data_IF_421279580363
#
_entry.id   IF_421279580363
#
_cell.length_a   1.000
_cell.length_b   1.000
_cell.length_c   1.000
_cell.angle_alpha   90.00
_cell.angle_beta   90.00
_cell.angle_gamma   90.00
#
_symmetry.space_group_name_H-M   'P 1'
#
loop_
_entity.id
_entity.type
_entity.pdbx_description
1 polymer ?
#
# COMPACT_ATOMS: atom_id res chain seq x y z
N UNK A 1 -8.07 12.04 12.40
CA UNK A 1 -8.03 10.78 11.49
C UNK A 1 -7.22 10.46 10.11
N UNK A 2 -6.70 9.28 10.22
CA UNK A 2 -5.74 8.82 9.20
C UNK A 2 -6.12 8.91 7.64
N UNK A 3 -5.59 10.05 7.21
CA UNK A 3 -5.82 9.88 5.89
C UNK A 3 -4.93 9.08 5.05
N UNK A 4 -5.28 7.79 4.59
CA UNK A 4 -4.78 7.07 3.28
C UNK A 4 -4.57 7.93 1.96
N UNK A 5 -3.22 7.88 1.86
CA UNK A 5 -3.31 8.27 0.33
C UNK A 5 -3.49 7.21 -0.65
N UNK A 6 -4.30 7.48 -1.72
CA UNK A 6 -4.37 6.94 -2.81
C UNK A 6 -2.98 6.25 -3.90
N UNK A 7 -2.92 5.68 -3.93
CA UNK A 7 -1.22 5.38 -5.17
C UNK A 7 -1.54 5.20 -6.93
N UNK A 8 -1.16 5.93 -7.46
CA UNK A 8 -1.94 6.08 -8.80
C UNK A 8 -0.80 4.61 -9.60
N UNK A 9 -1.76 3.82 -10.00
CA UNK A 9 -1.17 3.16 -10.88
C UNK A 9 -1.53 1.63 -10.58
N UNK A 10 -1.28 0.46 -11.98
CA UNK A 10 -1.36 -1.00 -11.81
C UNK A 10 -0.54 -1.73 -10.88
N UNK A 11 -0.51 -2.50 -9.57
CA UNK A 11 0.35 -3.25 -8.96
C UNK A 11 -0.04 -4.49 -9.13
N UNK A 12 0.78 -4.94 -9.51
CA UNK A 12 1.51 -6.19 -9.91
C UNK A 12 0.69 -7.47 -9.33
N UNK A 13 -0.27 -8.52 -9.30
CA UNK A 13 -0.84 -9.80 -8.48
C UNK A 13 0.62 -9.90 -7.37
N UNK A 14 1.79 -10.08 -7.61
CA UNK A 14 2.35 -9.90 -6.59
C UNK A 14 2.52 -8.86 -5.46
N UNK A 15 2.33 -7.25 -5.86
CA UNK A 15 1.74 -6.47 -4.93
C UNK A 15 1.19 -6.35 -4.44
N UNK A 16 -0.25 -6.73 -5.14
CA UNK A 16 -1.37 -7.23 -4.40
C UNK A 16 -1.28 -8.04 -3.31
N UNK A 17 -0.15 -8.79 -2.87
CA UNK A 17 0.02 -9.69 -1.60
C UNK A 17 0.60 -8.64 -0.23
N UNK A 18 1.49 -7.79 -0.61
CA UNK A 18 1.84 -6.52 0.04
C UNK A 18 0.83 -5.74 0.90
N UNK A 19 0.27 -6.79 1.99
CA UNK A 19 -0.92 -5.88 2.71
C UNK A 19 -0.05 -4.84 3.23
N UNK A 20 -0.47 -3.95 3.97
CA UNK A 20 0.38 -3.02 5.03
C UNK A 20 -0.60 -3.83 6.49
N UNK A 21 -0.01 -3.42 7.08
CA UNK A 21 -0.61 -3.07 8.63
C UNK A 21 -1.98 -2.30 8.74
N UNK A 22 -2.27 -2.80 10.30
CA UNK A 22 -3.45 -1.69 10.39
C UNK A 22 -3.13 -0.61 10.79
N UNK A 23 -1.84 -0.34 11.07
CA UNK A 23 -1.59 1.20 11.22
C UNK A 23 -1.11 1.59 10.45
N UNK A 24 -1.86 1.23 9.07
CA UNK A 24 -1.28 1.53 7.59
C UNK A 24 0.60 1.63 7.59
N UNK A 25 0.76 1.01 8.01
CA UNK A 25 2.49 0.58 8.12
C UNK A 25 3.32 -0.18 7.24
N UNK A 26 4.22 -0.30 6.59
CA UNK A 26 4.92 -1.34 6.11
C UNK A 26 6.52 -1.87 6.38
N UNK A 27 6.36 -3.40 6.33
CA UNK A 27 7.62 -3.19 6.87
C UNK A 27 9.24 -2.74 6.35
N UNK A 28 8.94 -2.58 4.98
CA UNK A 28 9.86 -2.15 4.51
C UNK A 28 10.01 -0.04 4.08
N UNK A 29 10.35 0.27 4.59
CA UNK A 29 10.38 1.60 4.72
C UNK A 29 10.81 2.25 3.20
N UNK A 30 11.06 1.90 2.00
CA UNK A 30 11.38 2.45 0.78
C UNK A 30 9.65 2.16 0.30
N UNK A 31 8.73 1.61 1.04
CA UNK A 31 7.43 1.63 0.84
C UNK A 31 6.42 2.06 1.41
N UNK A 32 5.42 2.80 0.88
CA UNK A 32 4.35 3.54 1.27
C UNK A 32 3.16 2.83 1.44
N UNK A 33 2.36 3.35 2.78
CA UNK A 33 1.25 2.26 2.54
C UNK A 33 -0.22 3.20 1.92
N UNK A 34 -0.53 2.70 1.14
CA UNK A 34 -1.81 3.07 0.42
C UNK A 34 -2.58 2.31 -0.62
N UNK A 35 -3.90 2.89 -1.07
CA UNK A 35 -5.03 2.46 -1.14
C UNK A 35 -4.95 2.17 -2.90
N UNK A 36 -5.67 0.78 -3.20
CA UNK A 36 -5.31 0.53 -4.65
C UNK A 36 -7.03 -0.27 -5.05
N UNK A 37 -6.70 -1.07 -6.44
CA UNK A 37 -7.77 -1.55 -6.36
C UNK A 37 -7.78 -2.75 -5.55
N UNK A 38 -6.48 -3.70 -5.21
CA UNK A 38 -6.37 -4.87 -4.10
C UNK A 38 -6.40 -4.09 -2.72
N UNK A 39 -6.89 -2.92 -2.91
CA UNK A 39 -7.27 -2.27 -0.93
C UNK A 39 -5.73 -1.73 -0.68
N UNK A 40 -5.46 -1.87 0.84
CA UNK A 40 -4.51 -1.03 1.44
C UNK A 40 -3.24 -1.93 1.25
N UNK A 41 -1.99 -1.28 0.17
CA UNK A 41 -1.23 -2.65 -0.31
C UNK A 41 0.49 -1.27 -0.10
N UNK A 42 1.13 -2.57 0.44
CA UNK A 42 2.75 -1.35 0.43
C UNK A 42 3.41 -1.46 -0.42
N UNK A 43 3.60 -0.21 -1.39
CA UNK A 43 3.75 -0.12 -2.74
C UNK A 43 4.76 1.23 -2.83
N UNK A 44 5.73 1.01 -4.03
CA UNK A 44 6.40 2.39 -4.18
C UNK A 44 6.34 3.38 -5.15
N UNK A 45 5.98 4.30 -4.42
CA UNK A 45 5.16 5.44 -5.18
C UNK A 45 6.46 5.82 -6.05
#
# INVERSE_FOLDING_TARGET
EMFIEECWGEPTVIECTKKCSRALKCTNKNYTCCWTYCGNICWKN
#
